data_IF_718734564689
#
_entry.id   IF_718734564689
#
_cell.length_a   1.000
_cell.length_b   1.000
_cell.length_c   1.000
_cell.angle_alpha   90.00
_cell.angle_beta   90.00
_cell.angle_gamma   90.00
#
_symmetry.space_group_name_H-M   'P 1'
#
loop_
_entity.id
_entity.type
_entity.pdbx_description
1 polymer ?
#
# COMPACT_ATOMS: atom_id res chain seq x y z
N UNK A 1 -5.41 -14.33 8.18
CA UNK A 1 -6.16 -13.16 6.96
C UNK A 1 -5.62 -13.36 6.05
N UNK A 2 -6.50 -13.42 4.96
CA UNK A 2 -6.34 -13.10 3.66
C UNK A 2 -5.89 -11.87 2.81
N UNK A 3 -4.92 -11.74 2.21
CA UNK A 3 -4.46 -10.26 2.23
C UNK A 3 -3.94 -10.37 0.36
N UNK A 4 -4.86 -9.04 -0.17
CA UNK A 4 -4.52 -8.81 -1.91
C UNK A 4 -2.89 -7.84 -1.29
N UNK A 5 -1.93 -8.55 -2.17
CA UNK A 5 -0.63 -7.68 -2.40
C UNK A 5 -0.66 -6.91 -3.87
N UNK A 6 -0.68 -6.00 -3.64
CA UNK A 6 0.08 -4.98 -4.56
C UNK A 6 1.69 -5.07 -4.69
N UNK A 7 1.68 -5.98 -5.86
CA UNK A 7 3.10 -6.52 -5.93
C UNK A 7 4.33 -4.86 -6.67
N UNK A 8 4.66 -4.71 -6.00
CA UNK A 8 5.81 -3.69 -6.83
C UNK A 8 7.13 -4.09 -6.49
N UNK A 9 7.36 -5.01 -5.47
CA UNK A 9 8.41 -5.78 -4.96
C UNK A 9 8.71 -6.96 -3.91
N UNK A 10 9.81 -7.45 -3.75
CA UNK A 10 10.09 -8.93 -3.07
C UNK A 10 9.77 -8.70 -1.83
N UNK A 11 8.52 -9.24 -1.08
CA UNK A 11 8.51 -9.32 0.38
C UNK A 11 8.88 -10.73 1.28
N UNK A 12 9.66 -11.49 0.31
CA UNK A 12 9.74 -13.07 0.63
C UNK A 12 9.82 -13.33 2.34
N UNK A 13 10.67 -12.47 2.82
CA UNK A 13 11.31 -12.84 4.28
C UNK A 13 10.10 -12.39 5.35
N UNK A 14 9.63 -11.39 4.74
CA UNK A 14 8.10 -11.05 5.67
C UNK A 14 6.63 -11.76 5.40
N UNK A 15 6.73 -12.08 4.41
CA UNK A 15 5.62 -13.11 3.70
C UNK A 15 5.37 -14.59 4.71
N UNK A 16 6.94 -15.11 4.21
CA UNK A 16 7.92 -16.56 4.65
C UNK A 16 7.39 -16.28 6.29
N UNK A 17 7.64 -15.46 7.23
CA UNK A 17 7.09 -15.20 8.55
C UNK A 17 6.13 -15.19 8.79
N UNK A 18 5.13 -14.38 8.12
CA UNK A 18 3.61 -14.39 8.44
C UNK A 18 3.30 -15.92 7.96
N UNK A 19 3.34 -16.57 6.83
CA UNK A 19 2.90 -17.77 6.52
C UNK A 19 3.32 -18.76 7.52
N UNK A 20 4.16 -18.76 7.72
CA UNK A 20 4.91 -19.73 8.60
C UNK A 20 3.96 -20.08 9.42
N UNK A 21 3.77 -19.09 10.64
CA UNK A 21 2.39 -19.12 11.87
C UNK A 21 1.19 -18.89 11.83
N UNK A 22 0.64 -19.00 10.19
CA UNK A 22 -0.81 -18.83 9.65
C UNK A 22 -1.26 -17.52 10.06
N UNK A 23 -0.24 -16.16 10.42
CA UNK A 23 -0.85 -15.44 10.48
C UNK A 23 -1.62 -14.59 9.32
N UNK A 24 -1.32 -14.82 7.92
CA UNK A 24 -1.36 -14.48 6.70
C UNK A 24 -1.42 -15.31 5.85
N UNK A 25 -2.50 -15.34 4.88
CA UNK A 25 -2.14 -16.05 3.43
C UNK A 25 -2.11 -14.63 2.40
N UNK A 26 -1.30 -14.78 1.20
CA UNK A 26 -1.48 -13.22 -0.14
C UNK A 26 -1.63 -14.17 -1.03
N UNK A 27 -2.75 -13.17 -1.61
CA UNK A 27 -2.82 -13.03 -3.02
C UNK A 27 -2.25 -11.82 -3.81
N UNK A 28 -1.68 -12.22 -5.17
CA UNK A 28 -0.18 -11.62 -5.92
C UNK A 28 -1.49 -10.77 -6.81
N UNK A 29 -1.35 -9.44 -6.78
CA UNK A 29 -1.92 -8.84 -7.62
C UNK A 29 -0.56 -7.81 -8.48
N UNK A 30 -0.70 -8.15 -9.82
CA UNK A 30 0.68 -7.51 -10.97
C UNK A 30 0.13 -6.31 -11.26
N UNK A 31 1.26 -5.35 -11.46
CA UNK A 31 0.49 -3.92 -12.77
C UNK A 31 0.48 -4.28 -13.98
N UNK A 32 -0.34 -3.82 -14.93
CA UNK A 32 -0.50 -4.12 -16.57
C UNK A 32 0.24 -3.23 -17.39
N UNK A 33 0.47 -2.00 -16.68
CA UNK A 33 1.14 -1.16 -17.48
C UNK A 33 2.75 -1.39 -17.96
N UNK A 34 3.51 -1.08 -18.91
CA UNK A 34 4.90 -1.28 -19.46
C UNK A 34 5.28 -0.09 -18.46
N UNK A 35 6.60 -0.07 -18.09
CA UNK A 35 7.54 1.10 -17.45
C UNK A 35 8.94 0.85 -17.02
N UNK A 36 9.56 1.81 -16.95
CA UNK A 36 10.95 1.80 -16.71
C UNK A 36 10.90 1.38 -15.06
N UNK A 37 12.16 0.88 -14.95
CA UNK A 37 12.23 -0.14 -13.60
C UNK A 37 12.64 1.27 -12.69
N UNK A 38 11.66 0.93 -11.29
CA UNK A 38 11.74 2.08 -10.04
C UNK A 38 13.27 1.85 -9.89
N UNK A 39 12.99 3.22 -9.01
CA UNK A 39 14.51 3.40 -8.03
C UNK A 39 15.56 1.96 -7.35
N UNK A 40 16.54 1.75 -7.62
CA UNK A 40 16.74 0.74 -7.15
C UNK A 40 16.26 -0.57 -7.23
N UNK A 41 15.53 -0.64 -8.36
CA UNK A 41 15.35 -2.09 -8.88
C UNK A 41 16.22 -2.35 -10.69
N UNK A 42 16.65 -1.18 -11.25
CA UNK A 42 17.82 -1.10 -12.22
C UNK A 42 18.81 -1.32 -12.19
N UNK A 43 18.97 -2.98 -12.91
CA UNK A 43 20.26 -3.20 -13.31
C UNK A 43 20.59 -4.89 -11.70
N UNK A 44 19.45 -4.73 -11.42
CA UNK A 44 19.09 -6.17 -10.31
C UNK A 44 18.34 -7.60 -11.01
N UNK A 45 17.22 -7.23 -11.86
CA UNK A 45 16.07 -7.79 -12.76
C UNK A 45 16.37 -7.67 -13.96
N UNK A 46 15.88 -8.29 -14.96
CA UNK A 46 15.69 -8.12 -16.44
C UNK A 46 14.76 -7.50 -16.57
N UNK A 47 14.34 -6.75 -17.51
CA UNK A 47 12.87 -6.73 -18.28
C UNK A 47 12.05 -7.80 -18.73
N UNK A 48 10.79 -7.30 -18.72
CA UNK A 48 9.88 -6.56 -18.81
C UNK A 48 9.95 -5.92 -17.29
N UNK A 49 9.41 -4.25 -16.85
CA UNK A 49 8.73 -3.94 -15.90
C UNK A 49 7.24 -3.25 -16.21
N UNK A 50 6.58 -3.88 -14.68
CA UNK A 50 5.41 -3.25 -14.90
C UNK A 50 5.32 -2.54 -13.68
N UNK A 51 3.86 -1.15 -14.04
CA UNK A 51 3.19 -0.45 -12.91
C UNK A 51 1.47 -0.54 -13.08
N UNK A 52 0.87 -0.34 -12.02
CA UNK A 52 -0.40 -0.03 -12.00
C UNK A 52 -1.19 1.17 -12.89
N UNK A 53 -0.71 2.12 -12.62
CA UNK A 53 -0.08 3.40 -13.35
C UNK A 53 0.79 4.17 -13.47
N UNK A 54 0.51 5.46 -14.30
CA UNK A 54 1.87 5.91 -14.34
C UNK A 54 1.95 6.87 -13.35
N UNK A 55 3.11 6.67 -12.41
CA UNK A 55 3.61 6.84 -11.41
C UNK A 55 4.90 7.72 -11.40
N UNK A 56 5.61 8.91 -10.98
CA UNK A 56 4.04 9.24 -10.13
C UNK A 56 3.41 10.60 -11.06
N UNK A 57 1.67 10.27 -10.50
CA UNK A 57 0.85 10.87 -10.65
C UNK A 57 1.41 12.55 -11.33
N UNK A 58 1.31 13.11 -12.33
CA UNK A 58 1.85 14.68 -12.61
C UNK A 58 0.65 15.59 -12.31
N UNK A 59 0.64 16.76 -12.75
CA UNK A 59 -0.29 17.70 -12.93
C UNK A 59 -0.67 18.23 -14.51
N UNK A 60 -0.16 17.52 -14.91
CA UNK A 60 -0.72 17.13 -16.78
C UNK A 60 -2.12 16.92 -17.00
N UNK A 61 -3.13 17.63 -17.56
CA UNK A 61 -3.99 17.23 -17.08
C UNK A 61 -4.88 15.99 -18.53
N UNK A 62 -3.68 15.80 -19.04
CA UNK A 62 -3.29 14.73 -20.24
C UNK A 62 -4.43 13.82 -19.53
N UNK A 63 -5.48 13.34 -20.25
CA UNK A 63 -6.22 11.90 -20.14
C UNK A 63 -6.00 10.96 -19.52
N UNK A 64 -4.95 10.64 -19.84
CA UNK A 64 -4.55 9.42 -19.92
C UNK A 64 -3.99 9.11 -17.78
N UNK A 65 -3.70 10.48 -17.44
CA UNK A 65 -3.21 10.33 -15.83
C UNK A 65 -4.77 9.52 -14.70
N UNK A 66 -5.80 10.45 -15.49
CA UNK A 66 -7.00 9.66 -14.78
C UNK A 66 -7.31 8.10 -14.87
N UNK A 67 -7.27 8.27 -16.87
CA UNK A 67 -7.77 7.34 -16.87
C UNK A 67 -6.98 5.78 -16.34
N UNK A 68 -5.87 5.76 -16.14
CA UNK A 68 -4.63 4.75 -15.82
C UNK A 68 -4.97 4.28 -14.20
N UNK A 69 -4.85 5.72 -13.17
CA UNK A 69 -5.41 5.52 -11.87
C UNK A 69 -6.88 4.91 -12.00
N UNK A 70 -7.77 5.00 -12.60
CA UNK A 70 -9.35 4.64 -12.72
C UNK A 70 -9.21 3.19 -13.07
N UNK A 71 -8.60 2.77 -14.06
CA UNK A 71 -8.15 1.49 -14.52
C UNK A 71 -7.39 0.75 -13.13
N UNK A 72 -6.76 1.15 -12.67
CA UNK A 72 -5.78 0.46 -11.16
C UNK A 72 -6.70 0.01 -10.37
N UNK A 73 -7.78 1.25 -10.27
CA UNK A 73 -8.73 0.59 -9.31
C UNK A 73 -9.68 -0.29 -9.31
N UNK A 74 -10.11 -0.49 -10.65
CA UNK A 74 -10.69 -1.34 -11.30
C UNK A 74 -10.13 -2.73 -11.52
N UNK A 75 -9.08 -2.47 -11.71
CA UNK A 75 -8.02 -3.80 -11.52
C UNK A 75 -7.94 -4.39 -10.12
N UNK A 76 -8.06 -3.70 -9.05
CA UNK A 76 -7.82 -4.12 -7.74
C UNK A 76 -9.47 -4.57 -7.12
N UNK A 77 -10.78 -3.54 -8.03
CA UNK A 77 -12.26 -4.64 -8.05
C UNK A 77 -12.69 -5.79 -8.54
N UNK A 78 -12.03 -5.94 -9.54
CA UNK A 78 -12.44 -7.54 -10.06
C UNK A 78 -11.56 -8.62 -9.54
N UNK A 79 -9.87 -7.99 -8.65
CA UNK A 79 -9.34 -9.08 -8.40
C UNK A 79 -10.39 -9.67 -6.67
N UNK A 80 -11.14 -8.43 -6.33
CA UNK A 80 -11.67 -8.46 -5.12
C UNK A 80 -13.08 -9.21 -5.31
N UNK A 81 -13.47 -8.91 -6.31
CA UNK A 81 -14.46 -9.63 -7.17
C UNK A 81 -14.47 -11.72 -7.23
N UNK A 82 -13.42 -11.55 -7.84
CA UNK A 82 -12.90 -12.72 -8.52
C UNK A 82 -12.16 -13.62 -7.32
N UNK A 83 -11.17 -13.30 -6.37
CA UNK A 83 -10.17 -14.10 -5.63
C UNK A 83 -10.82 -13.59 -4.29
N UNK A 84 -11.68 -12.69 -4.04
CA UNK A 84 -12.41 -12.45 -2.76
C UNK A 84 -13.40 -13.49 -2.07
N UNK A 85 -13.25 -12.82 -0.70
CA UNK A 85 -12.99 -12.16 -0.10
C UNK A 85 -11.82 -12.00 0.88
N UNK A 86 -11.29 -10.87 0.78
CA UNK A 86 -10.25 -10.37 1.03
C UNK A 86 -10.04 -9.79 2.83
N UNK A 87 -9.78 -9.93 3.91
CA UNK A 87 -9.16 -9.45 4.62
C UNK A 87 -8.64 -8.09 4.91
N UNK A 88 -7.58 -7.95 4.45
CA UNK A 88 -6.66 -6.76 3.99
C UNK A 88 -6.22 -6.97 2.62
N UNK A 89 -5.74 -5.35 2.64
CA UNK A 89 -4.84 -5.05 1.66
C UNK A 89 -3.09 -5.05 2.17
N UNK A 90 -2.49 -5.03 1.30
CA UNK A 90 -1.11 -5.14 1.40
C UNK A 90 -0.30 -4.33 -0.10
N UNK A 91 0.73 -3.36 0.24
CA UNK A 91 1.11 -2.21 -0.36
C UNK A 91 2.30 -1.83 0.18
N UNK A 92 3.53 -1.95 -0.80
CA UNK A 92 4.83 -1.31 -0.58
C UNK A 92 4.97 0.37 -1.39
N UNK A 93 5.42 1.18 -0.89
CA UNK A 93 5.67 2.03 -1.92
C UNK A 93 4.63 2.87 -2.49
N UNK A 94 4.58 2.36 -4.03
CA UNK A 94 3.77 2.75 -5.01
C UNK A 94 2.60 2.05 -4.64
N UNK A 95 2.62 0.75 -4.62
CA UNK A 95 1.84 -0.15 -4.42
C UNK A 95 0.77 -0.22 -3.09
N UNK A 96 1.12 0.71 -2.06
CA UNK A 96 0.42 1.41 -0.91
C UNK A 96 -0.24 2.27 -1.14
N UNK A 97 0.58 3.21 -1.79
CA UNK A 97 -0.13 4.71 -2.18
C UNK A 97 -1.50 3.74 -3.20
N UNK A 98 -1.33 3.20 -4.26
CA UNK A 98 -2.41 2.92 -4.85
C UNK A 98 -3.86 2.40 -3.95
N UNK A 99 -3.18 1.64 -2.85
CA UNK A 99 -4.26 0.41 -2.01
C UNK A 99 -4.79 1.62 -1.03
N UNK A 100 -4.06 2.90 -0.54
CA UNK A 100 -4.79 3.91 -0.04
C UNK A 100 -5.53 4.69 -1.09
N UNK A 101 -5.25 5.05 -2.06
CA UNK A 101 -5.96 6.05 -2.75
C UNK A 101 -7.38 5.30 -3.50
N UNK A 102 -7.37 4.21 -3.43
CA UNK A 102 -8.46 3.38 -3.71
C UNK A 102 -9.59 3.98 -2.25
N UNK A 103 -8.99 2.85 -1.33
CA UNK A 103 -10.18 2.91 -0.18
C UNK A 103 -10.38 4.41 -0.08
N UNK A 104 -10.00 5.62 -0.42
CA UNK A 104 -10.77 7.09 -0.57
C UNK A 104 -11.22 7.28 -1.02
N UNK A 105 -11.01 6.50 -2.63
CA UNK A 105 -12.09 6.52 -3.76
C UNK A 105 -13.16 6.19 -3.32
N UNK A 106 -12.91 4.82 -2.92
CA UNK A 106 -13.97 3.83 -2.47
C UNK A 106 -15.15 4.63 -1.66
N UNK A 107 -14.78 5.31 -0.53
CA UNK A 107 -15.39 6.33 0.21
C UNK A 107 -16.10 7.28 -0.17
N UNK A 108 -15.11 8.22 -1.12
CA UNK A 108 -15.96 9.05 -1.92
C UNK A 108 -17.15 8.97 -2.92
N UNK A 109 -17.09 7.84 -3.69
CA UNK A 109 -17.74 7.40 -4.52
C UNK A 109 -18.94 6.55 -3.99
N UNK A 110 -18.32 5.81 -2.99
CA UNK A 110 -20.04 4.99 -2.62
C UNK A 110 -20.13 5.43 -0.81
N UNK A 111 -20.59 6.34 -0.71
CA UNK A 111 -20.98 6.58 1.18
C UNK A 111 -21.76 6.16 1.17
N UNK A 112 -20.97 5.20 2.25
CA UNK A 112 -22.45 4.53 3.09
C UNK A 112 -22.26 3.08 3.17
N UNK A 113 -21.38 2.45 1.70
CA UNK A 113 -20.59 1.04 1.42
C UNK A 113 -19.92 0.78 2.57
N UNK A 114 -20.04 -0.89 2.87
CA UNK A 114 -18.84 -0.94 3.61
C UNK A 114 -17.37 -0.89 2.47
N UNK A 115 -16.63 -0.49 3.45
CA UNK A 115 -14.85 -0.94 2.55
C UNK A 115 -15.02 -1.78 2.03
N UNK A 116 -13.80 -2.39 0.99
CA UNK A 116 -13.75 -3.37 0.40
C UNK A 116 -12.78 -4.50 0.68
N UNK A 117 -11.88 -3.55 2.13
CA UNK A 117 -11.06 -4.74 2.91
C UNK A 117 -11.14 -4.19 4.14
N UNK A 118 -11.35 -5.12 5.25
CA UNK A 118 -11.18 -4.89 6.74
C UNK A 118 -9.65 -4.33 7.46
N UNK A 119 -9.06 -4.02 6.58
CA UNK A 119 -7.74 -3.80 7.13
C UNK A 119 -6.56 -3.32 6.01
N UNK A 120 -5.49 -2.67 6.55
CA UNK A 120 -4.74 -2.50 5.44
C UNK A 120 -3.09 -2.56 5.65
N UNK A 121 -2.34 -2.51 5.09
CA UNK A 121 -0.89 -2.41 5.81
C UNK A 121 -0.61 -1.59 4.39
N UNK A 122 -0.06 -0.72 4.86
CA UNK A 122 1.24 0.23 3.71
C UNK A 122 2.71 0.49 4.41
N UNK A 123 3.61 -0.58 3.40
CA UNK A 123 5.20 -0.29 3.88
C UNK A 123 5.78 1.09 2.94
N UNK A 124 6.50 1.92 3.59
CA UNK A 124 6.87 3.07 2.85
C UNK A 124 6.14 3.73 2.14
N UNK A 125 5.22 3.82 2.10
CA UNK A 125 3.97 4.05 1.18
C UNK A 125 3.18 5.75 1.53
N UNK A 126 3.33 6.34 0.74
CA UNK A 126 2.51 7.86 0.76
C UNK A 126 1.15 7.98 0.45
N UNK A 127 0.43 8.52 0.84
CA UNK A 127 -0.78 9.50 0.47
C UNK A 127 -1.21 9.38 -1.21
N UNK A 128 -2.11 9.25 -1.84
CA UNK A 128 -2.50 9.76 -2.78
C UNK A 128 -1.91 11.09 -3.04
N UNK A 129 -0.71 11.23 -4.14
CA UNK A 129 -0.24 12.21 -4.49
C UNK A 129 0.04 12.55 -5.71
N UNK A 130 0.36 14.16 -5.68
CA UNK A 130 0.56 15.05 -7.41
C UNK A 130 2.23 15.34 -7.55
N UNK A 131 2.46 15.12 -8.34
CA UNK A 131 3.99 15.47 -8.77
C UNK A 131 4.74 16.09 -9.73
N UNK A 132 5.36 17.27 -10.10
CA UNK A 132 6.04 17.81 -10.89
C UNK A 132 7.02 16.80 -11.36
N UNK A 133 7.70 17.03 -12.53
CA UNK A 133 9.10 16.13 -12.14
C UNK A 133 10.50 17.26 -11.92
N UNK A 134 10.80 16.35 -10.62
CA UNK A 134 12.05 16.53 -9.63
C UNK A 134 11.65 17.46 -8.55
N UNK A 135 10.36 17.70 -8.41
CA UNK A 135 9.41 18.22 -7.50
C UNK A 135 9.21 17.52 -5.88
N UNK A 136 9.22 17.91 -5.27
CA UNK A 136 7.92 17.14 -4.04
C UNK A 136 6.56 16.93 -3.87
N UNK A 137 6.50 16.13 -3.42
CA UNK A 137 5.35 15.42 -3.82
C UNK A 137 3.96 16.18 -3.16
N UNK A 138 3.01 16.53 -4.00
CA UNK A 138 2.10 17.48 -3.43
C UNK A 138 0.49 16.63 -3.02
N UNK A 139 0.00 16.60 -1.85
CA UNK A 139 -0.37 15.96 -1.21
C UNK A 139 -2.14 16.43 -0.90
N UNK A 140 -3.05 16.19 -1.30
CA UNK A 140 -4.53 16.57 -1.12
C UNK A 140 -5.35 16.51 0.16
N UNK A 141 -5.30 18.20 0.28
CA UNK A 141 -5.71 17.94 1.40
C UNK A 141 -7.89 17.57 2.25
N UNK A 142 -7.40 17.49 2.64
CA UNK A 142 -8.98 16.75 4.03
C UNK A 142 -8.85 15.61 3.75
N UNK A 143 -7.95 14.88 3.76
CA UNK A 143 -8.39 13.64 3.56
C UNK A 143 -8.04 12.96 4.91
N UNK A 144 -8.13 13.26 5.99
CA UNK A 144 -8.06 13.27 7.44
C UNK A 144 -9.16 12.35 7.70
N UNK A 145 -9.40 11.07 8.22
CA UNK A 145 -10.39 10.60 8.74
C UNK A 145 -11.04 9.56 7.26
N UNK A 146 -10.55 9.83 6.09
CA UNK A 146 -11.28 9.20 4.89
C UNK A 146 -10.87 7.17 5.09
N UNK A 147 -9.63 6.73 5.64
CA UNK A 147 -9.21 5.60 6.28
C UNK A 147 -9.66 5.25 7.21
N UNK A 148 -10.64 4.44 7.19
CA UNK A 148 -11.25 4.29 8.75
C UNK A 148 -11.41 2.61 9.26
N UNK A 149 -10.61 2.10 8.33
CA UNK A 149 -10.44 0.35 8.54
C UNK A 149 -8.83 0.32 9.18
N UNK A 150 -8.91 -0.10 10.12
CA UNK A 150 -7.70 -0.78 10.88
C UNK A 150 -6.10 -0.87 10.13
N UNK A 151 -5.00 -0.14 10.15
CA UNK A 151 -4.27 0.11 9.28
C UNK A 151 -2.60 -0.05 10.31
N UNK A 152 -2.29 -0.84 9.82
CA UNK A 152 -0.35 -0.95 10.20
C UNK A 152 0.28 0.11 8.98
N UNK A 153 0.71 1.15 9.41
CA UNK A 153 1.70 2.02 8.66
C UNK A 153 2.74 1.39 9.19
N UNK A 154 4.14 1.28 8.47
CA UNK A 154 5.32 0.62 8.49
C UNK A 154 6.15 1.81 7.26
N UNK A 155 7.40 2.25 8.58
CA UNK A 155 8.05 3.14 7.76
C UNK A 155 9.96 3.16 7.82
N UNK A 156 10.79 3.25 7.17
CA UNK A 156 11.88 3.07 7.31
C UNK A 156 12.59 4.22 7.85
N UNK A 157 13.11 4.32 9.39
CA UNK A 157 14.09 5.16 9.94
C UNK A 157 14.93 6.07 9.09
N UNK A 158 15.41 5.80 8.14
CA UNK A 158 16.21 6.13 7.53
C UNK A 158 15.77 6.30 5.53
N UNK A 159 14.62 6.33 5.35
CA UNK A 159 13.42 6.83 4.10
C UNK A 159 13.44 7.99 3.96
N UNK A 160 14.08 8.53 2.95
CA UNK A 160 14.07 9.93 2.53
C UNK A 160 12.44 10.55 2.35
N UNK A 161 11.26 9.59 1.97
CA UNK A 161 10.23 9.60 2.20
C UNK A 161 9.23 9.42 3.62
N UNK A 162 10.39 9.44 4.65
CA UNK A 162 9.56 8.71 6.00
C UNK A 162 8.53 10.29 6.41
N UNK A 163 8.70 11.42 5.97
CA UNK A 163 7.33 12.39 6.34
C UNK A 163 6.23 12.04 6.01
N UNK A 164 5.82 11.38 4.65
CA UNK A 164 4.95 11.00 3.57
C UNK A 164 3.96 9.90 4.42
N UNK A 165 5.02 8.80 4.85
CA UNK A 165 4.57 7.45 5.70
C UNK A 165 3.59 8.40 6.80
N UNK A 166 4.51 8.94 7.66
CA UNK A 166 3.69 9.86 8.35
C UNK A 166 2.44 10.73 7.63
N UNK A 167 1.95 11.26 6.88
CA UNK A 167 1.29 11.78 5.97
C UNK A 167 0.31 11.09 6.33
N UNK A 168 0.49 9.36 5.27
CA UNK A 168 -0.49 8.85 5.14
C UNK A 168 -1.13 8.03 6.47
N UNK A 169 -0.51 8.02 7.96
CA UNK A 169 -0.62 7.49 8.73
C UNK A 169 -1.92 8.76 9.97
N UNK A 170 -1.18 9.99 9.16
CA UNK A 170 -2.40 11.06 9.83
C UNK A 170 -3.58 11.03 8.76
N UNK A 171 -3.84 10.45 7.69
CA UNK A 171 -5.47 10.43 7.05
C UNK A 171 -6.16 9.16 7.90
N UNK A 172 -5.64 8.37 8.52
CA UNK A 172 -6.08 6.85 8.74
C UNK A 172 -6.39 7.14 10.04
N UNK A 173 -7.86 6.64 10.65
CA UNK A 173 -8.29 6.95 11.93
C UNK A 173 -7.43 6.09 12.94
N UNK A 174 -7.24 7.00 13.94
CA UNK A 174 -5.80 7.06 14.69
C UNK A 174 -6.90 5.99 15.84
N UNK A 175 -8.23 5.83 15.97
CA UNK A 175 -8.86 5.02 17.19
C UNK A 175 -8.29 3.16 16.46
N UNK A 176 -7.88 3.05 15.98
CA UNK A 176 -8.24 1.78 15.19
C UNK A 176 -6.55 1.51 14.43
N UNK A 177 -6.00 2.45 14.33
CA UNK A 177 -4.82 2.39 13.40
C UNK A 177 -3.11 2.45 14.05
N UNK A 178 -2.22 2.26 13.59
CA UNK A 178 -1.07 1.53 14.24
C UNK A 178 0.11 2.46 13.67
N UNK A 179 1.33 3.26 13.69
CA UNK A 179 2.55 3.44 13.39
C UNK A 179 4.03 2.62 13.58
N UNK A 180 4.39 1.53 12.58
CA UNK A 180 5.66 1.30 13.37
C UNK A 180 6.76 1.59 12.28
N UNK A 181 8.10 1.65 12.89
CA UNK A 181 9.70 1.40 12.26
C UNK A 181 10.53 0.70 12.46
N UNK A 182 10.84 0.55 11.09
CA UNK A 182 12.20 -0.52 11.30
C UNK A 182 13.65 0.14 10.51
N UNK A 183 14.52 0.08 10.95
CA UNK A 183 16.26 0.48 10.40
C UNK A 183 15.86 0.33 9.40
N UNK A 184 15.83 0.88 8.43
CA UNK A 184 16.45 0.47 6.99
C UNK A 184 15.49 1.71 5.76
N UNK A 185 16.18 1.91 4.58
CA UNK A 185 15.63 3.07 4.06
C UNK A 185 14.34 3.04 3.39
N UNK A 186 14.37 3.40 2.35
CA UNK A 186 12.89 3.44 1.18
C UNK A 186 13.63 1.55 0.57
N UNK A 187 12.96 0.62 1.64
CA UNK A 187 13.62 -0.92 0.83
C UNK A 187 12.86 -1.70 2.13
N UNK A 188 12.24 -3.16 1.81
CA UNK A 188 11.79 -4.07 2.33
C UNK A 188 13.19 -4.69 3.43
N UNK A 189 12.94 -4.27 4.63
CA UNK A 189 14.11 -5.16 5.70
C UNK A 189 13.99 -6.74 5.42
N UNK A 190 14.88 -7.43 5.02
CA UNK A 190 15.14 -8.88 5.38
C UNK A 190 15.95 -9.62 6.03
N UNK A 191 16.31 -8.88 7.08
CA UNK A 191 16.96 -8.93 8.60
C UNK A 191 15.93 -9.40 9.82
N UNK A 192 16.68 -10.43 10.39
CA UNK A 192 15.91 -11.23 11.02
C UNK A 192 15.03 -9.87 12.31
N UNK A 193 15.21 -8.83 12.77
CA UNK A 193 15.14 -7.78 13.89
C UNK A 193 14.23 -6.93 12.91
N UNK A 194 13.98 -6.38 12.23
CA UNK A 194 13.51 -5.20 11.23
C UNK A 194 12.27 -6.32 10.74
N UNK A 195 12.37 -7.47 10.25
CA UNK A 195 11.33 -8.43 9.79
C UNK A 195 10.30 -8.94 10.97
N UNK A 196 10.84 -8.99 12.43
CA UNK A 196 10.31 -9.14 13.67
C UNK A 196 9.47 -8.18 14.04
N UNK A 197 9.96 -7.11 13.78
CA UNK A 197 9.03 -5.74 13.80
C UNK A 197 7.98 -5.64 13.03
N UNK A 198 8.30 -5.70 11.86
CA UNK A 198 7.39 -5.50 11.19
C UNK A 198 5.82 -6.43 11.19
N UNK A 199 6.32 -7.82 11.39
CA UNK A 199 5.44 -9.07 11.35
C UNK A 199 5.01 -9.14 12.98
N UNK A 200 5.58 -8.30 13.62
CA UNK A 200 4.46 -8.38 15.10
C UNK A 200 3.51 -7.34 15.09
N UNK A 201 3.19 -5.68 14.12
CA UNK A 201 2.66 -5.27 13.98
C UNK A 201 1.89 -6.29 13.11
N UNK A 202 1.53 -6.58 12.28
CA UNK A 202 0.96 -7.26 11.56
C UNK A 202 -0.13 -8.30 12.27
N UNK A 203 0.51 -9.30 12.90
CA UNK A 203 -0.09 -10.08 13.78
C UNK A 203 -1.08 -9.68 15.24
N UNK A 204 -0.19 -7.96 15.24
CA UNK A 204 -1.24 -7.44 16.49
C UNK A 204 -2.79 -6.83 15.58
N UNK A 205 -2.08 -6.46 14.23
CA UNK A 205 -3.76 -6.17 13.08
C UNK A 205 -4.80 -7.59 13.04
N UNK A 206 -3.83 -8.59 12.61
CA UNK A 206 -4.66 -9.53 12.92
C UNK A 206 -5.62 -10.58 14.06
N UNK A 207 -5.37 -10.24 15.14
CA UNK A 207 -6.01 -10.02 16.14
C UNK A 207 -6.91 -9.47 16.15
N UNK A 208 -6.99 -8.15 15.74
CA UNK A 208 -7.61 -7.02 16.04
C UNK A 208 -9.02 -7.31 15.40
N UNK A 209 -8.45 -7.25 13.62
CA UNK A 209 -9.82 -7.99 13.02
C UNK A 209 -10.42 -8.56 13.39
N UNK A 210 -10.09 -9.72 13.58
CA UNK A 210 -10.99 -11.08 14.61
C UNK A 210 -11.90 -10.27 15.52
N UNK A 211 -11.53 -9.68 16.45
CA UNK A 211 -12.35 -9.21 17.38
C UNK A 211 -13.82 -8.09 17.41
N UNK A 212 -13.54 -7.34 15.76
CA UNK A 212 -14.75 -6.12 15.62
C UNK A 212 -15.82 -6.79 14.92
N UNK A 213 -16.18 -8.41 14.89
CA UNK A 213 -17.22 -8.79 14.29
C UNK A 213 -17.91 -9.98 15.15
#
# INVERSE_FOLDING_TARGET
MTILKARTIYLGSLIGDLQRDNTATFHFLEGELDSDPGPGIAGFYDPPYYSYYRFPRTFSATDDDETDILAAYEQLDEAIALHGPFDGVLGFSHGGTLAAGHLIHHAKMSPGQAPPFRSAIFVNSLPPFRMHPGQRPVIEQGLEGWIRIPVVNIAGAMDELFEFSLALYRICDKSCSSFVVHGKGHDVPTDKKNVAIMAGAIRKLSVKILGVW
#
